data_IF_879061029270
#
_entry.id   IF_879061029270
#
_cell.length_a   1.000
_cell.length_b   1.000
_cell.length_c   1.000
_cell.angle_alpha   90.00
_cell.angle_beta   90.00
_cell.angle_gamma   90.00
#
_symmetry.space_group_name_H-M   'P 1'
#
loop_
_entity.id
_entity.type
_entity.pdbx_description
1 polymer ?
#
# COMPACT_ATOMS: atom_id res chain seq x y z
N UNK A 1 -5.09 21.08 -2.14
CA UNK A 1 -5.50 19.76 -1.64
C UNK A 1 -4.35 19.81 -0.65
N UNK A 2 -4.76 19.27 0.55
CA UNK A 2 -3.84 18.86 1.80
C UNK A 2 -3.18 17.49 1.66
N UNK A 3 -2.23 17.45 1.89
CA UNK A 3 -1.75 15.82 2.23
C UNK A 3 -1.24 15.90 3.26
N UNK A 4 -1.88 15.21 4.03
CA UNK A 4 -1.59 14.97 5.58
C UNK A 4 -0.68 13.94 5.69
N UNK A 5 0.30 13.66 6.79
CA UNK A 5 1.10 12.67 7.05
C UNK A 5 0.40 12.14 8.21
N UNK A 6 -0.31 10.63 7.94
CA UNK A 6 -0.72 9.64 9.13
C UNK A 6 0.14 8.91 9.79
N UNK A 7 0.28 8.23 11.02
CA UNK A 7 0.89 7.09 11.05
C UNK A 7 -0.36 5.96 11.56
N UNK A 8 0.14 4.95 10.46
CA UNK A 8 -0.44 3.74 10.89
C UNK A 8 0.22 2.85 11.62
N UNK A 9 -0.14 2.20 12.32
CA UNK A 9 0.40 0.90 13.70
C UNK A 9 -0.28 0.16 12.69
N UNK A 10 0.56 -0.74 13.08
CA UNK A 10 0.58 -2.68 12.90
C UNK A 10 -0.54 -3.33 13.48
N UNK A 11 -0.38 -4.25 13.54
CA UNK A 11 -1.59 -4.74 14.27
C UNK A 11 -1.60 -5.33 15.57
N UNK A 12 -0.20 -5.40 15.89
CA UNK A 12 0.60 -5.82 17.20
C UNK A 12 1.29 -4.38 18.11
N UNK A 13 0.34 -3.67 17.01
CA UNK A 13 1.28 -1.65 17.67
C UNK A 13 2.55 -1.29 18.08
N UNK A 14 3.21 -2.74 17.14
CA UNK A 14 4.79 -1.88 17.74
C UNK A 14 5.63 -0.80 16.33
N UNK A 15 4.80 -1.28 15.16
CA UNK A 15 5.30 -0.83 14.07
C UNK A 15 4.78 0.78 13.92
N UNK A 16 5.40 1.88 13.74
CA UNK A 16 4.38 3.23 13.16
C UNK A 16 4.94 3.34 11.72
N UNK A 17 3.81 3.19 10.95
CA UNK A 17 4.42 3.60 9.47
C UNK A 17 3.84 4.94 9.46
N UNK A 18 4.80 6.12 8.81
CA UNK A 18 4.15 7.35 8.37
C UNK A 18 3.70 7.25 7.04
N UNK A 19 2.72 7.27 6.44
CA UNK A 19 1.99 7.61 5.22
C UNK A 19 1.24 8.90 5.25
N UNK A 20 1.18 8.68 3.81
CA UNK A 20 0.19 10.18 2.91
C UNK A 20 -1.55 9.71 3.05
N UNK A 21 -2.06 10.53 3.76
CA UNK A 21 -3.03 10.79 3.19
C UNK A 21 -3.66 11.53 2.63
N UNK A 22 -4.65 11.51 1.29
CA UNK A 22 -4.95 12.15 0.57
C UNK A 22 -6.24 12.03 0.35
N UNK A 23 -7.23 13.04 0.18
CA UNK A 23 -8.57 12.75 0.16
C UNK A 23 -8.72 11.73 0.65
N UNK A 24 -9.03 11.36 2.32
CA UNK A 24 -9.76 10.51 2.95
C UNK A 24 -8.95 9.35 2.28
N UNK A 25 -7.87 8.62 1.48
CA UNK A 25 -7.35 7.81 0.92
C UNK A 25 -6.00 7.89 1.37
N UNK A 26 -5.60 6.25 1.62
CA UNK A 26 -4.02 5.92 1.78
C UNK A 26 -3.41 5.87 1.68
N UNK A 27 -2.23 6.00 1.06
CA UNK A 27 -1.31 6.42 -0.02
C UNK A 27 0.31 5.23 0.64
N UNK A 28 0.60 4.46 -0.01
CA UNK A 28 1.42 3.66 0.69
C UNK A 28 2.38 3.07 -0.75
N UNK A 29 3.57 3.04 -0.03
CA UNK A 29 5.30 2.20 -1.01
C UNK A 29 4.56 1.01 -0.66
N UNK A 30 5.18 0.16 -1.68
CA UNK A 30 5.20 -1.19 -1.49
C UNK A 30 5.86 -2.13 -0.30
N UNK A 31 6.66 -1.09 -0.33
CA UNK A 31 8.09 -1.15 1.72
C UNK A 31 7.06 -0.73 1.99
N UNK A 32 5.91 0.00 2.66
CA UNK A 32 5.59 0.72 3.81
C UNK A 32 4.34 -0.72 4.36
N UNK A 33 3.89 -1.15 2.56
CA UNK A 33 2.53 -2.32 2.42
C UNK A 33 3.46 -3.49 3.19
N UNK A 34 4.92 -3.71 2.93
CA UNK A 34 5.07 -5.10 2.98
C UNK A 34 5.54 -5.10 5.38
N UNK A 35 6.07 -3.79 5.34
CA UNK A 35 6.18 -3.68 6.98
C UNK A 35 4.67 -3.58 7.69
N UNK A 36 3.19 -2.81 7.09
CA UNK A 36 2.32 -2.84 7.59
C UNK A 36 1.38 -4.30 7.95
N UNK A 37 1.85 -5.17 6.67
CA UNK A 37 0.82 -6.59 6.54
C UNK A 37 2.02 -7.66 7.15
N UNK A 38 3.40 -7.07 7.21
CA UNK A 38 4.31 -8.26 8.02
C UNK A 38 4.63 -8.98 6.75
N UNK A 39 4.57 -8.88 5.86
CA UNK A 39 4.61 -9.91 4.22
C UNK A 39 6.18 -9.22 3.48
N UNK A 40 6.88 -10.05 2.98
CA UNK A 40 8.05 -10.05 1.76
C UNK A 40 7.23 -9.20 0.85
N UNK A 41 8.37 -8.01 0.54
CA UNK A 41 7.71 -6.87 -0.73
C UNK A 41 7.86 -7.97 -1.94
N UNK A 42 8.18 -9.35 -1.86
CA UNK A 42 8.24 -9.53 -3.51
C UNK A 42 6.45 -10.20 -2.87
N UNK A 43 6.12 -10.76 -1.74
CA UNK A 43 4.55 -11.29 -1.55
C UNK A 43 3.81 -9.96 -2.03
N UNK A 44 3.90 -8.72 -1.62
CA UNK A 44 3.17 -7.79 -2.01
C UNK A 44 3.87 -7.30 -3.31
N UNK A 45 4.50 -7.21 -4.22
CA UNK A 45 4.46 -7.29 -6.05
C UNK A 45 3.70 -8.32 -6.47
N UNK A 46 3.94 -9.39 -5.94
CA UNK A 46 3.04 -10.39 -6.98
C UNK A 46 1.69 -10.32 -6.53
N UNK A 47 1.31 -9.82 -5.53
CA UNK A 47 -0.08 -9.64 -5.35
C UNK A 47 -0.50 -8.42 -6.08
N UNK A 48 0.24 -7.43 -5.67
CA UNK A 48 -0.54 -5.97 -6.86
C UNK A 48 -0.81 -6.22 -8.60
N UNK A 49 0.30 -7.18 -8.68
CA UNK A 49 0.57 -7.75 -10.20
C UNK A 49 -0.74 -8.64 -10.26
N UNK A 50 -1.14 -9.18 -9.54
CA UNK A 50 -2.34 -10.32 -9.59
C UNK A 50 -3.75 -9.88 -9.98
N UNK A 51 -4.35 -8.71 -9.54
CA UNK A 51 -5.23 -7.99 -8.54
C UNK A 51 -4.64 -7.13 -10.36
N UNK A 52 -3.89 -6.15 -10.62
CA UNK A 52 -3.94 -5.41 -12.58
C UNK A 52 -4.38 -6.13 -13.42
N UNK A 53 -3.96 -7.76 -13.59
CA UNK A 53 -3.96 -8.49 -14.37
C UNK A 53 -4.96 -9.28 -14.54
N UNK A 54 -5.69 -9.64 -13.20
CA UNK A 54 -6.97 -10.09 -13.34
C UNK A 54 -8.01 -9.13 -13.06
N UNK A 55 -7.97 -7.94 -13.55
CA UNK A 55 -9.11 -6.50 -13.42
C UNK A 55 -10.19 -6.22 -12.44
N UNK A 56 -9.09 -7.22 -11.52
CA UNK A 56 -10.09 -6.69 -10.12
C UNK A 56 -10.36 -5.21 -10.02
N UNK A 57 -9.18 -4.25 -9.68
CA UNK A 57 -8.93 -3.08 -9.54
C UNK A 57 -8.43 -2.32 -10.75
N UNK A 58 -8.76 -1.07 -11.42
CA UNK A 58 -8.61 0.31 -12.11
C UNK A 58 -7.10 0.68 -11.45
N UNK A 59 -5.88 0.16 -12.19
CA UNK A 59 -4.67 0.82 -12.00
C UNK A 59 -4.83 2.26 -12.09
N UNK A 60 -5.21 3.08 -12.90
CA UNK A 60 -5.19 4.70 -13.26
C UNK A 60 -6.10 5.24 -11.72
N UNK A 61 -6.70 4.32 -11.08
CA UNK A 61 -7.85 5.06 -9.85
C UNK A 61 -7.01 4.69 -8.47
N UNK A 62 -5.79 3.50 -8.90
CA UNK A 62 -5.46 2.70 -7.46
C UNK A 62 -3.83 2.83 -7.33
N UNK A 63 -3.04 3.78 -8.33
CA UNK A 63 -1.64 4.22 -8.43
C UNK A 63 -1.31 5.25 -8.75
N UNK A 64 -0.09 5.91 -8.10
CA UNK A 64 -0.13 7.59 -8.20
C UNK A 64 1.50 6.78 -8.14
N UNK A 65 2.62 7.91 -9.18
CA UNK A 65 3.62 8.04 -9.29
C UNK A 65 3.60 9.54 -8.41
N UNK A 66 4.90 9.23 -7.56
CA UNK A 66 4.95 10.63 -6.92
C UNK A 66 6.84 10.54 -7.00
N UNK A 67 6.91 12.25 -7.01
CA UNK A 67 8.28 11.92 -6.64
C UNK A 67 8.47 13.17 -4.99
N UNK A 68 9.17 12.15 -5.14
CA UNK A 68 9.99 12.43 -3.37
C UNK A 68 10.97 12.39 -2.98
N UNK A 69 11.81 13.75 -2.01
CA UNK A 69 13.24 14.23 -2.41
C UNK A 69 14.49 13.45 -2.12
N UNK A 70 14.17 12.05 -1.55
CA UNK A 70 14.96 11.11 -1.57
C UNK A 70 15.04 10.46 -2.62
N UNK A 71 13.98 10.66 -3.77
CA UNK A 71 14.41 9.51 -5.04
C UNK A 71 14.46 10.42 -6.46
N UNK A 72 15.97 10.38 -6.88
CA UNK A 72 15.66 10.97 -8.42
C UNK A 72 14.71 10.38 -9.50
N UNK A 73 13.91 9.18 -9.64
CA UNK A 73 13.20 8.29 -10.49
C UNK A 73 11.56 8.63 -9.36
N UNK A 74 10.02 9.18 -10.04
CA UNK A 74 8.64 8.91 -9.51
C UNK A 74 8.55 7.25 -8.63
N UNK A 75 8.41 7.26 -7.39
CA UNK A 75 7.82 6.12 -6.49
C UNK A 75 6.25 5.86 -7.04
N UNK A 76 6.12 4.60 -6.97
CA UNK A 76 4.64 4.47 -7.10
C UNK A 76 4.04 4.14 -5.45
N UNK A 77 3.07 4.98 -5.09
CA UNK A 77 1.99 4.72 -4.56
C UNK A 77 0.73 3.84 -4.99
N UNK A 78 0.32 3.41 -3.79
CA UNK A 78 -0.38 2.37 -3.98
C UNK A 78 -1.92 2.22 -2.69
N UNK A 79 -3.21 2.87 -3.40
CA UNK A 79 -4.05 2.42 -2.45
C UNK A 79 -4.13 1.39 -1.18
N UNK A 80 -4.18 1.85 0.23
CA UNK A 80 -4.04 0.82 1.32
C UNK A 80 -5.14 -0.44 0.86
N UNK A 81 -6.23 0.08 -0.07
CA UNK A 81 -7.56 -1.11 -0.11
C UNK A 81 -7.29 -1.66 -1.27
N UNK A 82 -6.30 -1.20 -2.17
CA UNK A 82 -5.70 -2.86 -2.72
C UNK A 82 -5.44 -4.25 -2.65
N UNK A 83 -4.52 -3.44 -1.35
CA UNK A 83 -4.25 -5.14 -0.52
C UNK A 83 -4.74 -5.96 1.03
N UNK A 84 -5.74 -4.60 0.97
CA UNK A 84 -6.52 -5.37 1.85
C UNK A 84 -7.74 -6.75 1.93
N UNK A 85 -8.65 -6.54 0.65
CA UNK A 85 -8.83 -7.53 -0.18
C UNK A 85 -8.25 -9.07 0.03
N UNK A 86 -6.79 -9.33 -0.08
CA UNK A 86 -5.75 -10.32 -0.47
C UNK A 86 -5.84 -10.92 0.69
N UNK A 87 -5.06 -9.76 1.66
CA UNK A 87 -4.87 -10.31 2.66
C UNK A 87 -5.50 -10.94 4.07
N UNK A 88 -6.58 -9.98 4.19
CA UNK A 88 -7.50 -10.74 5.25
C UNK A 88 -8.14 -12.08 4.59
N UNK A 89 -8.05 -12.06 3.32
CA UNK A 89 -8.54 -13.50 2.81
C UNK A 89 -7.42 -14.92 3.09
N UNK A 90 -6.46 -14.18 3.11
CA UNK A 90 -5.23 -15.25 3.23
C UNK A 90 -5.06 -15.52 4.72
N UNK A 91 -5.82 -14.62 6.17
CA UNK A 91 -5.58 -14.73 7.12
C UNK A 91 -6.78 -16.00 7.72
N UNK A 92 -7.88 -15.81 7.02
CA UNK A 92 -9.05 -16.96 7.18
C UNK A 92 -9.26 -18.11 6.80
N UNK A 93 -7.74 -18.24 6.10
CA UNK A 93 -7.96 -20.03 5.76
C UNK A 93 -7.27 -20.28 6.85
N UNK A 94 -7.40 -20.52 8.19
CA UNK A 94 -7.22 -21.97 9.04
C UNK A 94 -8.34 -21.91 10.34
#
# INVERSE_FOLDING_TARGET
MESQILLYQTEDGETKIQTRLENETVWLTQAQMAELFRKDRTVITKHINNIFSENELNEKSNVQNLHIANSDKPVKFFKLDVIKDYLTTAFNKN
#
